data_IF_500752117885
#
_entry.id   IF_500752117885
#
_cell.length_a   1.000
_cell.length_b   1.000
_cell.length_c   1.000
_cell.angle_alpha   90.00
_cell.angle_beta   90.00
_cell.angle_gamma   90.00
#
_symmetry.space_group_name_H-M   'P 1'
#
loop_
_entity.id
_entity.type
_entity.pdbx_description
1 polymer ?
#
# COMPACT_ATOMS: atom_id res chain seq x y z
N UNK A 1 -1.01 -38.54 -19.77
CA UNK A 1 -0.74 -38.15 -20.87
C UNK A 1 -0.91 -37.10 -21.17
N UNK A 2 0.53 -36.49 -21.61
CA UNK A 2 0.87 -35.14 -21.62
C UNK A 2 0.14 -34.58 -23.66
N UNK A 3 -0.47 -33.65 -23.94
CA UNK A 3 -0.93 -33.70 -24.65
C UNK A 3 -1.31 -32.17 -25.38
N UNK A 4 -1.78 -32.30 -26.65
CA UNK A 4 -1.97 -30.78 -27.07
C UNK A 4 -3.07 -30.96 -28.68
N UNK A 5 -4.12 -31.09 -27.83
CA UNK A 5 -5.32 -30.87 -29.03
C UNK A 5 -5.84 -29.10 -29.72
N UNK A 6 -5.65 -29.21 -30.62
CA UNK A 6 -6.01 -28.22 -30.89
C UNK A 6 -6.83 -27.83 -32.32
N UNK A 7 -7.70 -27.02 -31.59
CA UNK A 7 -9.32 -26.34 -32.80
C UNK A 7 -8.78 -25.55 -33.66
N UNK A 8 -9.68 -25.28 -34.53
CA UNK A 8 -10.01 -23.77 -35.23
C UNK A 8 -11.11 -23.41 -35.33
N UNK A 9 -12.14 -24.33 -34.88
CA UNK A 9 -13.83 -23.72 -34.67
C UNK A 9 -14.60 -24.34 -33.31
N UNK A 10 -14.94 -23.28 -32.87
CA UNK A 10 -15.62 -23.64 -31.92
C UNK A 10 -17.69 -22.71 -32.09
N UNK A 11 -18.49 -23.02 -30.96
CA UNK A 11 -19.68 -22.79 -31.25
C UNK A 11 -20.60 -22.58 -29.91
N UNK A 12 -21.60 -22.74 -29.98
CA UNK A 12 -23.17 -22.57 -28.95
C UNK A 12 -24.29 -23.16 -29.45
N UNK A 13 -24.89 -23.63 -28.26
CA UNK A 13 -25.51 -24.55 -29.02
C UNK A 13 -25.08 -26.33 -28.87
N UNK A 14 -25.93 -26.85 -28.75
CA UNK A 14 -25.39 -28.09 -29.19
C UNK A 14 -25.47 -28.75 -30.54
N UNK A 15 -24.56 -27.73 -31.19
CA UNK A 15 -24.10 -28.06 -32.58
C UNK A 15 -22.73 -28.74 -32.24
N UNK A 16 -22.55 -29.47 -33.32
CA UNK A 16 -21.45 -30.15 -33.76
C UNK A 16 -20.50 -29.15 -33.86
N UNK A 17 -19.16 -29.67 -32.66
CA UNK A 17 -17.73 -28.63 -33.12
C UNK A 17 -16.81 -29.95 -32.68
N UNK A 18 -15.41 -29.18 -33.50
CA UNK A 18 -14.23 -29.83 -33.61
C UNK A 18 -14.38 -30.82 -32.52
N UNK A 19 -14.27 -30.23 -31.34
CA UNK A 19 -14.54 -31.02 -29.78
C UNK A 19 -15.41 -32.18 -29.28
N UNK A 20 -16.67 -32.05 -30.72
CA UNK A 20 -17.84 -33.17 -30.23
C UNK A 20 -19.25 -32.49 -30.41
N UNK A 21 -20.31 -33.29 -29.70
CA UNK A 21 -21.36 -32.67 -28.44
C UNK A 21 -21.79 -32.89 -27.48
N UNK A 22 -20.27 -33.11 -27.01
CA UNK A 22 -20.49 -33.13 -25.13
C UNK A 22 -20.41 -31.84 -24.78
N UNK A 23 -21.74 -31.62 -23.50
CA UNK A 23 -21.68 -30.59 -22.79
C UNK A 23 -19.98 -29.87 -22.07
N UNK A 24 -19.01 -31.05 -21.44
CA UNK A 24 -18.24 -30.94 -21.12
C UNK A 24 -17.17 -31.31 -21.96
N UNK A 25 -15.85 -30.47 -20.95
CA UNK A 25 -14.16 -31.15 -22.33
C UNK A 25 -13.70 -30.91 -20.97
N UNK A 26 -12.63 -32.31 -21.12
CA UNK A 26 -11.46 -32.60 -19.71
C UNK A 26 -10.98 -32.28 -20.22
N UNK A 27 -9.32 -31.70 -19.77
CA UNK A 27 -8.15 -31.18 -19.76
C UNK A 27 -7.18 -32.16 -18.84
N UNK A 28 -6.94 -33.17 -19.50
CA UNK A 28 -5.72 -33.95 -18.63
C UNK A 28 -6.75 -34.92 -18.18
N UNK A 29 -5.77 -35.88 -17.51
CA UNK A 29 -6.33 -37.13 -16.59
C UNK A 29 -6.43 -37.11 -15.38
N UNK A 30 -6.91 -37.38 -14.15
CA UNK A 30 -6.55 -38.09 -12.67
C UNK A 30 -4.99 -38.32 -12.37
N UNK A 31 -4.32 -37.57 -11.66
CA UNK A 31 -2.66 -38.31 -11.66
C UNK A 31 -1.56 -37.36 -11.66
N UNK A 32 -1.44 -37.29 -13.21
CA UNK A 32 0.03 -36.36 -13.75
C UNK A 32 0.48 -35.72 -14.87
N UNK A 33 -1.24 -35.52 -15.43
CA UNK A 33 -0.91 -35.56 -16.87
C UNK A 33 -1.00 -33.59 -16.97
N UNK A 34 -0.90 -33.08 -17.93
CA UNK A 34 -1.11 -31.24 -18.32
C UNK A 34 -1.87 -31.91 -19.91
N UNK A 35 -2.70 -31.49 -20.05
CA UNK A 35 -3.55 -31.56 -21.09
C UNK A 35 -3.25 -29.80 -21.58
N UNK A 36 -3.49 -29.75 -22.83
CA UNK A 36 -3.52 -28.50 -23.62
C UNK A 36 -4.50 -28.34 -24.50
N UNK A 37 -5.42 -27.49 -24.34
CA UNK A 37 -6.35 -26.47 -25.30
C UNK A 37 -5.60 -25.64 -25.98
N UNK A 38 -5.66 -25.65 -27.95
CA UNK A 38 -4.74 -25.02 -28.28
C UNK A 38 -6.51 -24.34 -29.49
N UNK A 39 -6.59 -23.41 -29.26
CA UNK A 39 -7.39 -22.79 -30.19
C UNK A 39 -6.57 -21.57 -30.80
N UNK A 40 -7.12 -22.13 -32.89
CA UNK A 40 -6.42 -21.49 -33.78
C UNK A 40 -7.15 -20.63 -34.56
N UNK A 41 -8.64 -19.98 -33.74
CA UNK A 41 -9.27 -20.04 -34.90
C UNK A 41 -9.67 -18.51 -34.98
N UNK A 42 -10.32 -17.85 -35.98
CA UNK A 42 -10.32 -16.22 -36.27
C UNK A 42 -11.69 -15.41 -35.48
N UNK A 43 -11.40 -16.09 -33.98
CA UNK A 43 -12.86 -15.87 -32.99
C UNK A 43 -13.62 -16.55 -32.96
N UNK A 44 -14.59 -16.79 -31.87
CA UNK A 44 -15.69 -17.84 -31.29
C UNK A 44 -15.77 -17.50 -29.73
N UNK A 45 -17.07 -18.26 -29.68
CA UNK A 45 -17.62 -18.80 -28.67
C UNK A 45 -17.46 -20.01 -28.27
N UNK A 46 -16.85 -20.83 -27.61
CA UNK A 46 -16.68 -22.30 -26.75
C UNK A 46 -18.12 -22.38 -25.83
N UNK A 47 -19.20 -22.79 -25.59
CA UNK A 47 -20.02 -23.15 -24.41
C UNK A 47 -19.97 -24.43 -24.30
N UNK A 48 -18.93 -25.00 -23.97
CA UNK A 48 -18.67 -26.10 -23.49
C UNK A 48 -18.14 -25.71 -22.36
N UNK A 49 -18.30 -26.45 -21.11
CA UNK A 49 -17.77 -26.40 -19.81
C UNK A 49 -16.53 -27.01 -19.93
N UNK A 50 -15.60 -26.92 -18.95
CA UNK A 50 -13.96 -26.77 -19.16
C UNK A 50 -13.80 -27.73 -17.46
N UNK A 51 -13.32 -28.83 -17.75
CA UNK A 51 -12.74 -29.36 -16.51
C UNK A 51 -11.37 -29.77 -16.37
N UNK A 52 -10.35 -28.92 -15.86
CA UNK A 52 -9.20 -29.11 -15.39
C UNK A 52 -9.05 -30.27 -14.61
N UNK A 53 -8.46 -31.34 -14.70
CA UNK A 53 -8.35 -32.45 -14.28
C UNK A 53 -6.75 -33.08 -14.24
N UNK A 54 -6.58 -33.71 -12.66
CA UNK A 54 -5.18 -34.41 -12.61
C UNK A 54 -4.42 -33.33 -11.74
N UNK A 55 -3.17 -33.19 -11.22
CA UNK A 55 -2.13 -32.51 -10.34
C UNK A 55 -1.24 -31.59 -11.45
N UNK A 56 -1.39 -31.57 -12.27
CA UNK A 56 -0.82 -30.82 -13.92
C UNK A 56 -0.96 -29.04 -14.24
N UNK A 57 -0.06 -28.80 -14.82
CA UNK A 57 -0.58 -27.29 -15.99
C UNK A 57 -1.75 -27.35 -16.62
N UNK A 58 -2.77 -27.54 -16.30
CA UNK A 58 -3.88 -27.85 -17.99
C UNK A 58 -3.76 -26.23 -18.19
N UNK A 59 -3.90 -26.36 -19.77
CA UNK A 59 -3.64 -24.93 -20.40
C UNK A 59 -4.98 -24.80 -21.42
N UNK A 60 -5.59 -23.64 -21.55
CA UNK A 60 -6.23 -22.96 -22.99
C UNK A 60 -5.22 -22.14 -23.27
N UNK A 61 -4.46 -22.06 -24.22
CA UNK A 61 -4.01 -21.27 -25.18
C UNK A 61 -5.05 -20.87 -26.38
N UNK A 62 -4.72 -19.75 -26.50
CA UNK A 62 -5.51 -18.94 -28.12
C UNK A 62 -4.22 -18.10 -28.97
N UNK A 63 -4.13 -19.04 -29.55
CA UNK A 63 -3.04 -19.00 -31.07
C UNK A 63 -3.56 -18.59 -31.89
N UNK A 64 -4.90 -18.40 -32.31
CA UNK A 64 -5.70 -17.78 -33.46
C UNK A 64 -5.80 -16.35 -33.43
N UNK A 65 -6.15 -16.06 -34.57
CA UNK A 65 -6.31 -14.33 -34.77
C UNK A 65 -7.39 -13.36 -34.68
N UNK A 66 -8.40 -14.77 -34.22
CA UNK A 66 -9.21 -13.44 -33.33
C UNK A 66 -9.92 -13.71 -31.51
N UNK A 67 -10.55 -13.52 -30.57
CA UNK A 67 -11.05 -13.46 -29.57
C UNK A 67 -11.53 -14.95 -29.12
N UNK A 68 -11.21 -15.42 -28.49
CA UNK A 68 -11.69 -16.32 -28.15
C UNK A 68 -12.74 -16.43 -26.42
N UNK A 69 -14.12 -16.97 -26.82
CA UNK A 69 -14.92 -16.71 -25.79
C UNK A 69 -14.96 -17.98 -24.88
N UNK A 70 -14.72 -17.94 -23.51
CA UNK A 70 -15.16 -19.22 -22.96
C UNK A 70 -16.64 -19.29 -21.99
N UNK A 71 -17.72 -19.61 -22.83
CA UNK A 71 -18.90 -19.14 -21.46
C UNK A 71 -19.73 -20.48 -20.81
N UNK A 72 -19.20 -21.70 -21.25
CA UNK A 72 -19.16 -22.84 -20.37
C UNK A 72 -18.56 -22.55 -18.77
N UNK A 73 -18.58 -23.03 -18.06
CA UNK A 73 -18.05 -23.10 -16.44
C UNK A 73 -16.70 -23.49 -16.99
N UNK A 74 -16.05 -23.18 -16.24
CA UNK A 74 -14.48 -23.89 -15.80
C UNK A 74 -14.18 -24.05 -14.73
N UNK A 75 -13.61 -25.48 -14.59
CA UNK A 75 -13.66 -26.03 -13.13
C UNK A 75 -12.29 -26.68 -12.94
N UNK A 76 -11.82 -26.52 -11.69
CA UNK A 76 -10.70 -26.59 -11.45
C UNK A 76 -10.11 -26.94 -9.73
N UNK A 77 -10.04 -28.21 -9.83
CA UNK A 77 -9.82 -28.79 -8.29
C UNK A 77 -8.87 -29.28 -8.04
N UNK A 78 -7.92 -28.96 -7.17
CA UNK A 78 -6.59 -29.10 -6.99
C UNK A 78 -5.56 -28.97 -8.29
N UNK A 79 -5.71 -28.51 -9.08
CA UNK A 79 -5.01 -28.39 -10.39
C UNK A 79 -5.02 -27.08 -11.15
N UNK A 80 -4.01 -26.82 -11.90
CA UNK A 80 -3.80 -25.11 -12.12
C UNK A 80 -4.33 -25.29 -13.53
N UNK A 81 -4.88 -24.55 -13.91
CA UNK A 81 -5.75 -23.96 -14.60
C UNK A 81 -4.98 -22.24 -15.42
N UNK A 82 -4.02 -23.06 -16.39
CA UNK A 82 -3.19 -21.88 -17.26
C UNK A 82 -4.27 -21.56 -18.41
N UNK A 83 -4.44 -19.89 -18.40
CA UNK A 83 -5.00 -19.11 -19.24
C UNK A 83 -4.07 -18.30 -20.18
N UNK A 84 -3.71 -18.96 -21.86
CA UNK A 84 -2.55 -18.01 -22.51
C UNK A 84 -3.59 -17.20 -23.22
N UNK A 85 -3.79 -15.86 -23.69
CA UNK A 85 -4.41 -15.06 -24.23
C UNK A 85 -3.70 -15.11 -25.53
N UNK A 86 -2.53 -15.02 -25.76
CA UNK A 86 -1.67 -14.65 -27.04
C UNK A 86 -2.03 -13.65 -27.64
N UNK A 87 -2.00 -13.30 -28.93
CA UNK A 87 -2.20 -11.92 -29.57
C UNK A 87 -3.54 -11.40 -29.29
N UNK A 88 -4.67 -12.52 -29.88
CA UNK A 88 -6.44 -12.21 -30.05
C UNK A 88 -7.23 -12.35 -28.70
N UNK A 89 -6.67 -12.55 -27.26
CA UNK A 89 -7.30 -12.84 -26.39
C UNK A 89 -8.22 -14.07 -25.94
N UNK A 90 -8.18 -13.89 -24.75
CA UNK A 90 -9.48 -15.08 -24.28
C UNK A 90 -10.57 -14.37 -23.44
N UNK A 91 -11.60 -14.30 -23.61
CA UNK A 91 -13.12 -13.95 -22.55
C UNK A 91 -13.64 -15.10 -22.24
N UNK A 92 -13.64 -14.95 -20.66
CA UNK A 92 -14.43 -15.56 -19.75
C UNK A 92 -15.77 -15.58 -19.24
N UNK A 93 -16.36 -15.75 -20.26
CA UNK A 93 -18.04 -15.18 -19.41
C UNK A 93 -18.37 -16.52 -18.56
N UNK A 94 -18.12 -17.47 -18.65
CA UNK A 94 -18.65 -18.77 -17.60
C UNK A 94 -17.95 -18.79 -16.47
N UNK A 95 -18.38 -18.94 -15.09
CA UNK A 95 -17.54 -19.15 -14.04
C UNK A 95 -16.25 -19.81 -14.25
N UNK A 96 -15.26 -19.35 -12.67
CA UNK A 96 -14.17 -19.92 -13.06
C UNK A 96 -14.52 -20.75 -11.63
N UNK A 97 -14.51 -22.50 -11.05
CA UNK A 97 -14.60 -22.67 -10.05
C UNK A 97 -13.80 -23.93 -9.55
N UNK A 98 -13.73 -23.72 -8.31
CA UNK A 98 -13.09 -25.27 -7.69
C UNK A 98 -12.97 -25.03 -5.97
N UNK A 99 -12.52 -26.57 -5.73
CA UNK A 99 -12.98 -26.49 -3.96
C UNK A 99 -11.91 -27.46 -3.35
N UNK A 100 -10.37 -26.68 -3.38
CA UNK A 100 -10.01 -27.39 -2.37
C UNK A 100 -8.70 -26.25 -1.71
N UNK A 101 -8.44 -26.22 -0.75
CA UNK A 101 -7.49 -25.36 0.11
C UNK A 101 -6.14 -26.08 -0.36
N UNK A 102 -5.88 -26.70 -1.12
CA UNK A 102 -4.53 -27.11 -1.75
C UNK A 102 -3.83 -26.13 -2.54
N UNK A 103 -2.56 -26.00 -1.96
CA UNK A 103 -1.18 -25.65 -2.92
C UNK A 103 -1.01 -25.37 -4.12
N UNK A 104 -1.99 -25.83 -5.14
CA UNK A 104 -1.62 -26.13 -6.54
C UNK A 104 -2.99 -25.61 -7.23
N UNK A 105 -4.17 -25.33 -6.11
CA UNK A 105 -5.53 -25.02 -7.23
C UNK A 105 -5.58 -23.25 -7.87
N UNK A 106 -4.11 -23.29 -8.35
CA UNK A 106 -3.68 -22.12 -9.50
C UNK A 106 -5.00 -21.46 -10.41
N UNK A 107 -5.04 -20.41 -10.69
CA UNK A 107 -5.10 -19.89 -11.89
C UNK A 107 -4.04 -18.65 -12.19
N UNK A 108 -3.26 -19.26 -13.69
CA UNK A 108 -2.42 -18.79 -14.29
C UNK A 108 -2.84 -17.94 -15.74
N UNK A 109 -2.48 -16.66 -15.57
CA UNK A 109 -2.62 -15.88 -17.27
C UNK A 109 -0.93 -15.86 -17.20
N UNK A 110 -1.28 -15.97 -18.84
CA UNK A 110 0.19 -15.62 -19.38
C UNK A 110 -0.11 -15.22 -20.87
N UNK A 111 0.74 -14.72 -21.21
CA UNK A 111 0.41 -14.20 -22.81
C UNK A 111 -0.82 -13.32 -23.49
N UNK A 112 -0.30 -11.83 -23.61
CA UNK A 112 -1.49 -11.10 -24.35
C UNK A 112 -3.10 -11.01 -23.08
N UNK A 113 -3.87 -10.79 -23.63
CA UNK A 113 -4.93 -10.44 -22.62
C UNK A 113 -5.91 -11.66 -22.32
N UNK A 114 -6.40 -11.61 -21.09
CA UNK A 114 -7.67 -12.76 -20.42
C UNK A 114 -8.28 -11.89 -19.92
N UNK A 115 -9.76 -11.74 -20.09
CA UNK A 115 -10.84 -10.71 -19.41
C UNK A 115 -11.46 -11.69 -18.64
N UNK A 116 -11.69 -11.69 -17.06
CA UNK A 116 -12.67 -12.58 -16.77
C UNK A 116 -14.34 -11.46 -16.20
N UNK A 117 -14.92 -12.16 -16.93
CA UNK A 117 -16.29 -11.22 -16.76
C UNK A 117 -17.33 -11.79 -16.12
N UNK A 118 -17.18 -12.89 -15.16
CA UNK A 118 -17.70 -13.56 -14.41
C UNK A 118 -17.40 -13.69 -13.13
N UNK A 119 -18.29 -13.25 -11.57
CA UNK A 119 -17.92 -13.55 -10.68
C UNK A 119 -17.27 -15.10 -9.93
N UNK A 120 -16.27 -15.15 -10.27
CA UNK A 120 -14.87 -16.34 -10.08
C UNK A 120 -15.05 -17.09 -8.62
N UNK A 121 -15.90 -18.44 -8.48
CA UNK A 121 -15.77 -18.68 -6.61
C UNK A 121 -14.44 -19.80 -6.52
N UNK A 122 -13.26 -20.27 -7.67
CA UNK A 122 -12.46 -20.71 -7.27
C UNK A 122 -11.68 -20.77 -5.90
N UNK A 123 -11.11 -21.42 -5.24
CA UNK A 123 -9.88 -21.52 -4.21
C UNK A 123 -8.78 -21.30 -4.81
N UNK A 124 -7.32 -20.95 -3.98
CA UNK A 124 -6.46 -20.65 -4.72
C UNK A 124 -5.67 -19.22 -4.85
N UNK A 125 -4.30 -19.28 -5.25
CA UNK A 125 -3.70 -17.78 -5.54
C UNK A 125 -3.97 -17.84 -6.97
N UNK A 126 -3.55 -16.61 -7.95
CA UNK A 126 -4.17 -15.87 -8.87
C UNK A 126 -2.41 -15.57 -9.47
N UNK A 127 -1.74 -15.64 -10.19
CA UNK A 127 -0.82 -15.54 -10.78
C UNK A 127 -0.85 -14.57 -12.63
N UNK A 128 -0.04 -13.47 -12.41
CA UNK A 128 -0.34 -13.29 -13.88
C UNK A 128 1.09 -12.84 -14.05
N UNK A 129 1.55 -13.77 -15.27
CA UNK A 129 3.33 -13.45 -15.71
C UNK A 129 3.39 -13.54 -17.28
N UNK A 130 4.59 -13.66 -17.78
CA UNK A 130 4.76 -13.89 -19.15
C UNK A 130 4.47 -13.31 -19.98
N UNK A 131 4.45 -11.43 -19.92
CA UNK A 131 3.55 -10.38 -20.24
C UNK A 131 2.23 -10.32 -20.85
N UNK A 132 1.52 -11.52 -19.57
CA UNK A 132 -0.27 -11.46 -19.34
C UNK A 132 -0.83 -10.44 -18.87
N UNK A 133 -1.98 -10.04 -19.37
CA UNK A 133 -2.79 -8.95 -18.60
C UNK A 133 -4.38 -9.43 -18.31
N UNK A 134 -4.27 -9.70 -17.06
CA UNK A 134 -5.47 -9.87 -16.39
C UNK A 134 -6.43 -8.80 -16.22
N UNK A 135 -7.46 -9.13 -17.03
CA UNK A 135 -8.72 -7.68 -16.79
C UNK A 135 -9.84 -8.26 -16.06
N UNK A 136 -10.54 -7.46 -14.86
CA UNK A 136 -11.45 -7.31 -14.25
C UNK A 136 -12.80 -7.10 -15.45
N UNK A 137 -13.17 -7.53 -15.50
CA UNK A 137 -14.57 -7.86 -16.68
C UNK A 137 -16.07 -7.84 -15.87
N UNK A 138 -15.90 -7.89 -14.82
CA UNK A 138 -17.10 -8.46 -13.61
C UNK A 138 -16.87 -6.96 -12.75
N UNK A 139 -18.25 -5.94 -13.02
CA UNK A 139 -18.71 -4.83 -11.91
C UNK A 139 -18.62 -5.13 -10.60
N UNK A 140 -18.87 -6.50 -10.45
CA UNK A 140 -18.75 -6.85 -8.65
C UNK A 140 -17.54 -8.08 -8.22
N UNK A 141 -16.34 -7.59 -9.21
CA UNK A 141 -15.04 -8.07 -9.26
C UNK A 141 -15.18 -9.16 -9.67
N UNK A 142 -14.20 -9.69 -10.63
CA UNK A 142 -13.78 -10.91 -10.94
C UNK A 142 -13.10 -12.59 -10.30
N UNK A 143 -12.22 -10.91 -9.35
CA UNK A 143 -11.72 -12.33 -8.58
C UNK A 143 -12.18 -12.98 -7.48
N UNK A 144 -11.84 -13.95 -6.86
CA UNK A 144 -12.54 -14.27 -5.21
C UNK A 144 -11.74 -13.23 -4.31
N UNK A 145 -12.78 -13.05 -3.47
CA UNK A 145 -12.33 -12.06 -2.57
C UNK A 145 -10.95 -12.31 -1.55
N UNK A 146 -10.58 -13.67 -1.12
CA UNK A 146 -9.58 -14.86 -0.78
C UNK A 146 -8.41 -14.87 -1.46
N UNK A 147 -8.44 -14.58 -2.64
CA UNK A 147 -7.20 -14.78 -3.88
C UNK A 147 -6.58 -14.20 -3.03
N UNK A 148 -5.10 -14.68 -3.17
CA UNK A 148 -3.70 -13.85 -3.50
C UNK A 148 -3.47 -13.72 -4.76
N UNK A 149 -3.11 -12.77 -5.03
CA UNK A 149 -2.53 -12.31 -6.40
C UNK A 149 -1.45 -12.31 -6.53
N UNK A 150 -0.71 -12.27 -7.29
CA UNK A 150 0.99 -12.88 -7.56
C UNK A 150 0.84 -11.97 -8.88
N UNK A 151 2.01 -11.10 -9.13
CA UNK A 151 2.11 -10.27 -10.50
C UNK A 151 3.89 -10.62 -11.09
N UNK A 152 3.83 -11.34 -12.21
CA UNK A 152 5.24 -11.45 -12.59
C UNK A 152 5.52 -13.48 -12.02
N UNK A 153 7.06 -13.45 -11.99
CA UNK A 153 7.17 -14.89 -12.36
C UNK A 153 9.02 -14.82 -12.30
N UNK A 154 9.54 -15.55 -10.79
CA UNK A 154 10.84 -15.78 -10.80
C UNK A 154 11.47 -16.68 -11.55
N UNK A 155 10.90 -17.53 -12.67
CA UNK A 155 12.20 -18.62 -13.32
C UNK A 155 12.10 -17.66 -14.30
N UNK A 156 11.46 -17.15 -14.76
CA UNK A 156 11.46 -16.36 -15.94
C UNK A 156 11.79 -14.90 -16.02
N UNK A 157 11.83 -14.25 -15.04
CA UNK A 157 11.74 -12.60 -14.28
C UNK A 157 10.55 -12.11 -16.08
N UNK A 158 9.74 -12.95 -16.28
CA UNK A 158 8.33 -12.01 -16.90
C UNK A 158 7.66 -11.35 -15.82
N UNK A 159 6.92 -10.52 -16.56
CA UNK A 159 5.95 -9.35 -15.79
C UNK A 159 4.96 -9.78 -15.90
N UNK A 160 3.82 -9.20 -14.93
CA UNK A 160 2.18 -9.50 -15.37
C UNK A 160 1.63 -8.26 -14.82
N UNK A 161 0.55 -7.75 -15.71
CA UNK A 161 -0.03 -6.50 -15.56
C UNK A 161 -1.74 -6.96 -15.04
N UNK A 162 -1.98 -6.82 -13.89
CA UNK A 162 -3.83 -6.47 -13.20
C UNK A 162 -4.44 -5.40 -13.62
N UNK A 163 -5.05 -5.40 -15.01
CA UNK A 163 -5.79 -4.13 -15.44
C UNK A 163 -7.61 -3.98 -14.59
N UNK A 164 -8.34 -3.57 -14.02
CA UNK A 164 -9.28 -3.04 -13.51
C UNK A 164 -10.47 -3.06 -13.92
N UNK A 165 -10.06 -2.42 -15.62
CA UNK A 165 -11.29 -2.42 -16.06
C UNK A 165 -11.70 -1.68 -16.01
N UNK A 166 -12.00 -0.48 -15.42
CA UNK A 166 -13.26 0.26 -14.80
C UNK A 166 -14.33 -0.37 -13.56
N UNK A 167 -13.76 -1.52 -12.96
CA UNK A 167 -14.32 -2.35 -12.41
C UNK A 167 -13.22 -2.22 -10.55
N UNK A 168 -14.24 -2.10 -9.55
CA UNK A 168 -13.46 -2.44 -8.52
C UNK A 168 -13.29 -3.78 -8.03
N UNK A 169 -11.97 -4.50 -7.66
CA UNK A 169 -11.61 -5.44 -7.04
C UNK A 169 -11.32 -5.69 -5.43
N UNK A 170 -11.43 -6.81 -5.35
CA UNK A 170 -11.16 -6.92 -3.71
C UNK A 170 -9.93 -8.16 -3.67
N UNK A 171 -8.52 -8.57 -3.01
CA UNK A 171 -8.52 -9.68 -3.25
C UNK A 171 -7.77 -9.52 -1.85
N UNK A 172 -7.54 -10.82 -1.44
CA UNK A 172 -6.63 -11.07 -0.11
C UNK A 172 -5.34 -10.28 0.47
N UNK A 173 -4.30 -10.53 -0.94
CA UNK A 173 -3.12 -9.97 -0.79
C UNK A 173 -2.21 -9.74 -2.23
N UNK A 174 -1.35 -8.88 -2.15
CA UNK A 174 -0.79 -8.42 -3.91
C UNK A 174 0.60 -9.19 -3.05
N UNK A 175 0.87 -9.49 -4.45
CA UNK A 175 2.52 -9.88 -4.24
C UNK A 175 3.04 -9.82 -5.76
N UNK A 176 4.95 -9.29 -5.92
CA UNK A 176 5.40 -9.64 -7.13
C UNK A 176 6.42 -10.71 -7.00
N UNK A 177 6.75 -11.70 -8.07
CA UNK A 177 7.46 -12.57 -8.03
C UNK A 177 8.74 -12.39 -9.22
N UNK A 178 9.71 -12.70 -9.07
CA UNK A 178 11.15 -12.39 -9.24
C UNK A 178 11.64 -11.14 -9.82
N UNK A 179 12.42 -10.48 -10.20
CA UNK A 179 13.38 -9.43 -10.12
C UNK A 179 13.00 -8.76 -10.97
N UNK A 180 11.77 -9.15 -11.96
CA UNK A 180 11.04 -7.98 -12.92
C UNK A 180 9.27 -7.45 -11.93
N UNK A 181 10.04 -7.45 -10.57
CA UNK A 181 8.95 -6.66 -9.98
C UNK A 181 8.74 -5.90 -10.01
N UNK A 182 9.57 -4.68 -10.71
CA UNK A 182 9.49 -3.05 -11.27
C UNK A 182 8.32 -2.93 -12.45
N UNK A 183 8.46 -3.78 -13.69
CA UNK A 183 7.79 -3.64 -14.31
C UNK A 183 6.21 -4.36 -14.17
N UNK A 184 6.35 -5.20 -12.86
CA UNK A 184 4.85 -5.49 -12.71
C UNK A 184 3.92 -4.49 -12.49
N UNK A 185 2.41 -4.19 -12.86
CA UNK A 185 1.61 -3.14 -12.69
C UNK A 185 0.20 -3.17 -12.64
N UNK A 186 -0.37 -2.42 -11.84
CA UNK A 186 -1.75 -2.27 -11.49
C UNK A 186 -2.20 -1.28 -11.83
N UNK A 187 -3.26 -1.38 -12.94
CA UNK A 187 -3.73 -0.48 -13.98
C UNK A 187 -5.66 -0.64 -13.80
N UNK A 188 -5.77 0.50 -14.86
CA UNK A 188 -7.26 0.34 -15.12
C UNK A 188 -7.17 1.45 -16.30
N UNK A 189 -7.77 0.72 -17.51
CA UNK A 189 -7.71 0.95 -18.84
C UNK A 189 -9.03 1.41 -19.54
N UNK A 190 -10.30 1.65 -18.22
CA UNK A 190 -11.59 2.13 -18.90
C UNK A 190 -11.42 3.54 -18.23
N UNK A 191 -12.29 4.77 -18.72
CA UNK A 191 -12.43 5.86 -18.17
C UNK A 191 -13.53 5.88 -17.05
N UNK A 192 -13.07 5.62 -15.97
CA UNK A 192 -14.00 5.40 -14.54
C UNK A 192 -12.78 5.52 -13.50
N UNK A 193 -13.53 6.01 -11.83
CA UNK A 193 -12.26 5.28 -11.05
C UNK A 193 -12.96 4.08 -10.80
N UNK A 194 -11.32 2.57 -10.48
CA UNK A 194 -11.35 1.99 -9.73
C UNK A 194 -10.63 1.47 -9.15
N UNK A 195 -11.24 0.88 -7.68
CA UNK A 195 -10.80 0.58 -6.45
C UNK A 195 -9.92 -0.66 -6.43
N UNK A 196 -8.61 -1.09 -6.30
CA UNK A 196 -8.28 -2.25 -5.85
C UNK A 196 -8.39 -2.48 -3.88
N UNK A 197 -8.96 -3.47 -3.97
CA UNK A 197 -9.22 -3.45 -2.12
C UNK A 197 -8.18 -4.80 -1.72
N UNK A 198 -7.13 -4.65 -0.72
CA UNK A 198 -6.46 -5.78 0.08
C UNK A 198 -6.44 -5.72 1.01
N UNK A 199 -6.71 -7.21 1.91
CA UNK A 199 -7.67 -7.59 3.01
C UNK A 199 -6.54 -7.94 4.22
N UNK A 200 -5.75 -8.72 3.21
CA UNK A 200 -4.26 -9.28 4.63
C UNK A 200 -3.23 -8.94 4.20
N UNK A 201 -2.75 -7.56 3.43
CA UNK A 201 -1.58 -7.04 3.10
C UNK A 201 -0.71 -7.80 1.87
N UNK A 202 0.42 -7.83 2.09
CA UNK A 202 1.21 -8.50 1.05
C UNK A 202 2.55 -7.49 0.64
N UNK A 203 3.93 -7.96 -0.17
CA UNK A 203 4.77 -7.38 -0.53
C UNK A 203 4.75 -7.12 -2.20
N UNK A 204 4.33 -5.50 -2.25
CA UNK A 204 4.21 -4.97 -4.38
C UNK A 204 5.72 -4.45 -4.32
N UNK A 205 6.42 -5.02 -5.07
CA UNK A 205 7.21 -4.14 -5.67
C UNK A 205 7.14 -3.06 -7.07
N UNK A 206 5.71 -3.72 -7.48
CA UNK A 206 5.43 -3.43 -9.24
C UNK A 206 4.65 -1.59 -9.20
N UNK A 207 4.39 -1.41 -10.19
CA UNK A 207 3.57 0.15 -10.31
C UNK A 207 2.33 0.24 -10.79
N UNK A 208 1.39 0.96 -9.57
CA UNK A 208 0.23 1.05 -9.63
C UNK A 208 0.15 2.05 -10.65
N UNK A 209 -0.48 2.29 -11.40
CA UNK A 209 -0.69 3.20 -12.35
C UNK A 209 -2.59 3.80 -12.84
N UNK A 210 -2.63 5.16 -13.50
CA UNK A 210 -3.72 5.15 -14.05
C UNK A 210 -3.37 4.75 -15.87
N UNK A 211 -3.99 4.35 -16.38
CA UNK A 211 -4.10 3.63 -17.59
C UNK A 211 -3.85 4.57 -18.91
N UNK A 212 -3.88 5.97 -18.63
CA UNK A 212 -3.94 7.20 -19.11
C UNK A 212 -5.44 8.31 -18.78
N UNK A 213 -5.48 9.05 -19.56
CA UNK A 213 -6.34 10.53 -19.26
C UNK A 213 -7.75 9.87 -19.00
N UNK A 214 -8.41 10.24 -17.69
CA UNK A 214 -9.44 9.95 -17.74
C UNK A 214 -10.09 8.38 -16.93
N UNK A 215 -8.71 7.75 -16.46
CA UNK A 215 -8.65 6.68 -16.11
C UNK A 215 -8.50 6.60 -15.08
N UNK A 216 -9.11 6.50 -13.84
CA UNK A 216 -8.04 6.26 -12.25
C UNK A 216 -8.07 5.04 -11.41
N UNK A 217 -7.16 4.98 -10.94
CA UNK A 217 -6.33 3.95 -10.45
C UNK A 217 -7.04 4.29 -9.02
N UNK A 218 -7.60 3.73 -7.93
CA UNK A 218 -7.40 3.40 -6.31
C UNK A 218 -7.36 2.61 -5.87
N UNK A 219 -6.73 2.80 -4.37
CA UNK A 219 -6.22 1.75 -3.54
C UNK A 219 -6.58 1.86 -1.98
N UNK A 220 -7.49 0.91 -1.08
CA UNK A 220 -7.95 0.49 -0.51
C UNK A 220 -7.51 -0.56 0.42
N UNK A 221 -6.50 -0.18 1.68
CA UNK A 221 -6.09 -1.64 2.82
C UNK A 221 -7.37 -1.30 4.06
N UNK A 222 -7.69 -2.32 4.28
CA UNK A 222 -9.09 -2.95 5.21
C UNK A 222 -8.37 -3.89 6.12
N UNK A 223 -7.02 -4.49 6.02
CA UNK A 223 -6.48 -5.38 7.19
C UNK A 223 -4.84 -5.76 6.91
N UNK A 224 -4.30 -6.08 7.74
CA UNK A 224 -2.78 -6.59 7.76
C UNK A 224 -2.19 -5.41 7.05
N UNK A 225 -0.78 -5.36 7.56
CA UNK A 225 0.42 -4.86 6.61
C UNK A 225 0.93 -4.91 5.13
N UNK A 226 0.16 -3.96 4.12
CA UNK A 226 0.67 -4.12 2.69
C UNK A 226 1.94 -2.95 2.46
N UNK A 227 2.99 -3.77 2.08
CA UNK A 227 4.48 -3.20 1.76
C UNK A 227 4.40 -3.16 0.41
N UNK A 228 4.27 -1.65 0.03
CA UNK A 228 4.82 -1.13 -1.61
C UNK A 228 5.99 -0.82 -1.19
N UNK A 229 6.95 -1.68 -1.98
CA UNK A 229 8.21 -1.71 -2.42
C UNK A 229 8.71 -0.58 -3.96
N UNK A 230 7.65 -0.41 -4.28
CA UNK A 230 7.89 0.65 -5.55
C UNK A 230 8.62 2.03 -5.22
N UNK A 231 9.03 2.44 -6.25
CA UNK A 231 9.45 3.77 -6.11
C UNK A 231 8.70 5.09 -7.89
N UNK A 232 7.52 3.92 -8.14
CA UNK A 232 7.17 4.78 -9.37
C UNK A 232 5.64 5.01 -9.17
N UNK A 233 4.94 5.00 -8.39
CA UNK A 233 3.71 4.71 -8.59
C UNK A 233 2.90 5.64 -8.99
N UNK A 234 1.73 6.45 -9.95
CA UNK A 234 1.45 7.73 -10.16
C UNK A 234 0.05 7.27 -10.18
N UNK A 235 -0.64 6.48 -9.78
CA UNK A 235 -2.19 6.72 -9.95
C UNK A 235 -2.70 7.55 -9.18
N UNK A 236 -3.74 8.52 -9.09
CA UNK A 236 -4.46 9.71 -9.04
C UNK A 236 -5.54 9.22 -7.87
N UNK A 237 -6.18 7.79 -8.31
CA UNK A 237 -7.79 7.67 -6.46
C UNK A 237 -6.51 7.55 -5.30
N UNK A 238 -7.62 7.77 -4.46
CA UNK A 238 -7.22 8.17 -3.70
C UNK A 238 -6.67 6.52 -2.72
N UNK A 239 -5.86 7.27 -1.88
CA UNK A 239 -5.44 5.74 -1.18
C UNK A 239 -6.81 5.76 0.36
N UNK A 240 -7.00 4.71 0.51
CA UNK A 240 -7.40 4.61 2.52
C UNK A 240 -6.97 3.73 2.62
N UNK A 241 -6.52 3.94 4.24
CA UNK A 241 -5.68 3.06 4.91
C UNK A 241 -6.94 2.52 6.30
N UNK A 242 -7.66 1.62 6.63
CA UNK A 242 -8.86 1.43 7.33
C UNK A 242 -8.55 1.10 8.55
N UNK A 243 -9.36 0.71 9.93
CA UNK A 243 -8.89 0.63 10.61
C UNK A 243 -8.20 -0.84 10.86
N UNK A 244 -6.97 -1.26 11.69
CA UNK A 244 -6.43 -2.78 11.63
C UNK A 244 -5.28 -2.79 10.65
N UNK A 245 -5.52 -1.93 9.45
CA UNK A 245 -4.75 -1.82 8.17
C UNK A 245 -3.40 -1.36 8.33
N UNK A 246 -2.25 -1.81 7.79
CA UNK A 246 -1.29 -0.55 7.84
C UNK A 246 -0.39 -0.85 6.38
N UNK A 247 -0.01 0.16 6.28
CA UNK A 247 0.53 0.56 4.72
C UNK A 247 2.29 0.94 4.82
N UNK A 248 2.87 0.26 4.25
CA UNK A 248 4.71 0.57 4.30
C UNK A 248 4.74 0.75 2.91
N UNK A 249 4.78 2.47 3.08
CA UNK A 249 5.49 3.07 1.64
C UNK A 249 6.98 3.12 2.10
N UNK A 250 8.16 2.42 0.85
CA UNK A 250 8.97 1.78 1.39
C UNK A 250 9.92 2.64 -0.05
N UNK A 251 9.36 3.39 -0.40
CA UNK A 251 9.87 3.90 -2.11
C UNK A 251 9.26 5.27 -2.20
N UNK A 252 10.29 6.41 -2.94
CA UNK A 252 9.50 7.69 -3.07
C UNK A 252 8.24 7.44 -4.05
N UNK A 253 7.07 8.14 -4.01
CA UNK A 253 6.24 7.49 -4.50
C UNK A 253 5.35 6.61 -4.55
N UNK A 254 5.26 5.87 -3.54
CA UNK A 254 4.82 4.57 -3.62
C UNK A 254 3.51 4.43 -3.14
N UNK A 255 2.57 5.63 -2.93
CA UNK A 255 0.89 6.14 -2.58
C UNK A 255 0.83 6.63 -3.91
N UNK A 256 1.38 6.82 -4.96
CA UNK A 256 0.66 7.59 -5.58
C UNK A 256 1.04 9.00 -6.18
N UNK A 257 0.07 9.79 -6.60
CA UNK A 257 -0.26 11.11 -6.64
C UNK A 257 -1.23 11.34 -6.52
N UNK A 258 -2.13 10.59 -5.55
CA UNK A 258 -3.76 11.06 -5.16
C UNK A 258 -4.27 11.00 -3.29
N UNK A 259 -5.00 11.60 -3.05
CA UNK A 259 -5.71 11.73 -1.68
C UNK A 259 -5.03 10.75 -1.03
N UNK A 260 -4.85 10.67 0.75
CA UNK A 260 -4.22 9.30 0.94
C UNK A 260 -4.79 9.70 2.66
N UNK A 261 -5.76 8.60 2.75
CA UNK A 261 -6.46 9.02 4.10
C UNK A 261 -5.74 7.78 5.14
N UNK A 262 -5.63 8.01 6.07
CA UNK A 262 -4.98 7.13 7.07
C UNK A 262 -6.50 7.22 8.79
N UNK A 263 -7.27 6.30 8.53
CA UNK A 263 -8.31 6.12 9.61
C UNK A 263 -7.84 5.96 10.39
N UNK A 264 -8.89 5.97 11.87
CA UNK A 264 -8.81 5.72 13.13
C UNK A 264 -8.70 4.47 13.29
N UNK A 265 -7.33 3.77 13.81
CA UNK A 265 -6.85 2.89 13.91
C UNK A 265 -6.22 2.23 12.94
N UNK A 266 -6.07 2.89 11.50
CA UNK A 266 -5.09 2.70 10.86
C UNK A 266 -3.49 3.35 10.39
N UNK A 267 -2.57 2.19 10.38
CA UNK A 267 -1.31 2.83 10.38
C UNK A 267 -0.60 3.01 8.64
N UNK A 268 0.54 4.31 8.89
CA UNK A 268 1.03 4.52 7.73
C UNK A 268 2.67 4.42 8.32
N UNK A 269 3.46 3.47 7.47
CA UNK A 269 4.80 3.32 7.57
C UNK A 269 5.16 3.80 6.51
N UNK A 270 6.17 4.84 6.67
CA UNK A 270 7.25 5.52 5.94
C UNK A 270 8.60 4.83 6.11
N UNK A 271 9.07 4.29 5.22
CA UNK A 271 10.25 4.14 5.34
C UNK A 271 11.03 5.01 3.48
N UNK A 272 12.16 5.75 3.77
CA UNK A 272 12.91 6.05 3.03
C UNK A 272 12.31 7.25 2.31
N UNK A 273 11.25 7.69 2.12
CA UNK A 273 10.44 7.92 1.17
C UNK A 273 10.05 9.96 1.46
N UNK A 274 10.59 10.26 0.64
CA UNK A 274 9.35 11.60 -0.05
C UNK A 274 8.31 11.17 -0.58
N UNK A 275 7.17 11.49 0.03
CA UNK A 275 5.92 11.30 -0.58
C UNK A 275 5.67 12.41 -1.16
N UNK A 276 6.23 12.72 -2.01
CA UNK A 276 5.69 13.90 -3.22
C UNK A 276 4.79 13.49 -3.89
N UNK A 277 4.23 14.06 -4.35
CA UNK A 277 3.04 14.13 -6.13
C UNK A 277 3.51 15.49 -6.98
N UNK A 278 3.91 14.70 -8.03
CA UNK A 278 4.12 15.52 -8.98
C UNK A 278 3.27 16.52 -9.64
N UNK A 279 1.74 16.07 -8.67
CA UNK A 279 0.66 16.96 -9.25
C UNK A 279 0.12 17.79 -8.09
N UNK A 280 -0.54 18.72 -8.34
CA UNK A 280 -1.04 19.52 -7.94
C UNK A 280 -2.16 19.37 -6.41
N UNK A 281 -1.94 19.66 -5.29
CA UNK A 281 -2.90 19.68 -4.19
C UNK A 281 -3.74 18.81 -3.59
N UNK A 282 -2.30 17.62 -3.47
CA UNK A 282 -2.61 16.54 -2.67
C UNK A 282 -2.93 16.40 -1.43
N UNK A 283 -3.99 15.86 -0.75
CA UNK A 283 -4.15 15.93 0.42
C UNK A 283 -3.93 14.93 1.44
N UNK A 284 -3.27 14.47 2.21
CA UNK A 284 -2.87 13.85 3.45
C UNK A 284 -3.75 13.86 4.57
N UNK A 285 -4.53 13.10 4.83
CA UNK A 285 -5.47 13.16 6.10
C UNK A 285 -5.19 12.17 7.03
N UNK A 286 -5.05 12.50 8.24
CA UNK A 286 -4.37 11.93 9.64
C UNK A 286 -5.63 12.01 10.15
N UNK A 287 -6.67 10.81 10.01
CA UNK A 287 -8.05 11.17 11.11
C UNK A 287 -6.90 11.05 12.74
N UNK A 288 -7.70 11.29 13.68
CA UNK A 288 -7.83 10.95 15.27
C UNK A 288 -7.61 9.47 14.96
N UNK A 289 -6.72 9.21 16.40
CA UNK A 289 -6.08 7.29 16.62
C UNK A 289 -5.82 7.16 15.52
N UNK A 290 -5.35 7.58 14.35
CA UNK A 290 -4.49 6.98 13.43
C UNK A 290 -3.23 6.98 13.72
N UNK A 291 -1.97 5.94 13.10
CA UNK A 291 -0.41 5.89 13.53
C UNK A 291 0.16 6.79 11.97
N UNK A 292 1.04 7.55 12.24
CA UNK A 292 2.21 7.88 11.84
C UNK A 292 3.24 7.44 12.22
N UNK A 293 4.54 6.42 11.29
CA UNK A 293 5.25 5.51 11.77
C UNK A 293 6.85 6.17 10.80
N UNK A 294 7.27 6.99 11.09
CA UNK A 294 8.72 7.29 10.93
C UNK A 294 10.00 6.82 10.81
N UNK A 295 10.45 5.84 9.91
CA UNK A 295 11.80 5.29 10.58
C UNK A 295 12.88 5.84 10.79
N UNK A 296 13.76 5.90 11.25
CA UNK A 296 15.15 6.08 11.36
C UNK A 296 16.34 4.91 10.73
N UNK A 297 17.21 5.45 10.06
CA UNK A 297 18.77 4.46 10.36
C UNK A 297 19.48 4.60 10.84
N UNK A 298 19.44 6.04 11.51
CA UNK A 298 20.74 6.33 12.23
C UNK A 298 20.91 8.25 12.04
N UNK A 299 21.69 8.43 12.75
CA UNK A 299 21.63 9.97 13.09
C UNK A 299 22.89 10.39 13.07
N UNK A 300 24.30 9.41 12.55
CA UNK A 300 25.86 9.26 12.32
C UNK A 300 25.93 9.37 10.95
N UNK A 301 26.86 10.15 10.47
CA UNK A 301 27.32 10.99 9.25
C UNK A 301 27.00 12.35 9.14
N UNK A 302 27.39 13.29 8.16
CA UNK A 302 27.21 14.35 6.95
C UNK A 302 25.80 15.08 8.06
N UNK A 303 26.08 15.65 8.62
CA UNK A 303 24.69 16.81 9.00
C UNK A 303 25.01 16.68 10.63
N UNK A 304 25.43 15.86 11.28
CA UNK A 304 25.99 16.51 12.80
C UNK A 304 27.14 17.46 12.84
N UNK A 305 27.06 18.56 13.35
CA UNK A 305 27.91 19.58 13.34
C UNK A 305 28.13 19.34 15.15
N UNK A 306 29.43 18.94 15.35
CA UNK A 306 30.24 19.16 16.49
C UNK A 306 30.98 20.79 16.74
N UNK A 307 30.34 21.45 17.49
CA UNK A 307 30.48 23.08 17.50
C UNK A 307 30.70 22.27 19.81
N UNK A 308 31.32 23.83 19.38
CA UNK A 308 32.45 24.13 21.29
C UNK A 308 31.39 24.18 22.30
N UNK A 309 30.28 24.37 22.22
CA UNK A 309 29.05 24.07 23.42
C UNK A 309 27.92 22.79 22.86
N UNK A 310 28.64 21.85 22.20
CA UNK A 310 27.92 20.55 22.00
C UNK A 310 27.37 20.43 20.08
N UNK A 311 27.81 19.04 19.94
CA UNK A 311 27.46 18.42 18.41
C UNK A 311 25.67 18.90 18.61
N UNK A 312 25.51 19.94 17.25
CA UNK A 312 24.29 20.31 16.41
C UNK A 312 23.63 18.94 15.31
N UNK A 313 23.09 18.59 16.01
CA UNK A 313 21.99 17.57 15.08
C UNK A 313 20.81 18.36 14.27
N UNK A 314 21.92 19.30 13.30
CA UNK A 314 20.83 20.30 12.88
C UNK A 314 20.28 19.33 11.13
N UNK A 315 19.21 19.61 10.83
CA UNK A 315 18.50 19.53 9.53
C UNK A 315 19.13 20.23 8.44
N UNK A 316 20.60 19.53 8.13
CA UNK A 316 20.66 19.63 6.12
C UNK A 316 19.14 19.49 5.44
N UNK A 317 18.68 20.04 4.84
CA UNK A 317 17.75 20.27 3.84
C UNK A 317 18.40 18.85 2.60
N UNK A 318 19.05 18.41 3.02
CA UNK A 318 19.58 17.69 1.97
C UNK A 318 19.46 15.57 2.57
N UNK A 319 18.94 15.74 3.76
CA UNK A 319 19.16 14.65 4.71
C UNK A 319 18.10 14.12 4.88
N UNK A 320 17.11 14.62 4.73
CA UNK A 320 15.18 13.64 4.63
C UNK A 320 14.89 12.97 3.71
N UNK A 321 14.06 11.75 4.47
CA UNK A 321 13.89 10.56 3.08
C UNK A 321 15.58 9.90 2.77
N UNK A 322 17.07 10.15 3.46
CA UNK A 322 17.62 9.13 3.68
C UNK A 322 18.02 8.90 5.05
N UNK A 323 18.40 9.41 6.17
CA UNK A 323 18.66 9.18 7.51
C UNK A 323 17.31 8.86 8.43
N UNK A 324 16.18 9.59 8.20
CA UNK A 324 14.98 9.55 8.39
C UNK A 324 13.50 9.39 7.56
N UNK A 325 12.76 9.19 7.65
CA UNK A 325 11.33 9.98 6.50
C UNK A 325 10.80 11.05 7.54
N UNK A 326 10.15 11.40 5.94
CA UNK A 326 9.66 12.93 5.97
C UNK A 326 8.31 12.45 4.92
N UNK A 327 7.19 13.23 5.46
CA UNK A 327 6.19 13.03 4.60
C UNK A 327 6.47 14.48 3.75
N UNK A 328 6.99 14.68 2.33
CA UNK A 328 6.97 16.10 2.00
C UNK A 328 6.22 16.03 0.90
N UNK A 329 5.03 16.66 0.45
CA UNK A 329 3.25 16.62 -0.05
C UNK A 329 3.92 18.34 -0.87
N UNK A 330 5.34 18.45 -1.60
CA UNK A 330 5.77 19.78 -2.67
C UNK A 330 4.77 20.86 -1.77
N UNK A 331 5.28 22.13 -2.62
CA UNK A 331 4.18 23.24 -2.51
C UNK A 331 2.71 23.52 -2.43
N UNK A 332 2.27 22.39 -2.79
CA UNK A 332 0.61 22.86 -3.18
C UNK A 332 -0.05 21.89 -2.26
N UNK A 333 0.34 20.62 -1.74
CA UNK A 333 0.14 19.43 -1.51
C UNK A 333 -0.40 19.92 0.15
N UNK A 334 -1.68 19.21 0.74
CA UNK A 334 -2.24 19.73 2.05
C UNK A 334 -1.50 18.09 2.87
N UNK A 335 -1.68 18.93 4.45
CA UNK A 335 -1.47 18.12 5.34
C UNK A 335 -3.21 18.20 6.12
N UNK A 336 -4.00 17.24 6.49
CA UNK A 336 -5.40 17.63 7.14
C UNK A 336 -5.35 16.42 8.28
N UNK A 337 -5.35 17.21 9.55
CA UNK A 337 -4.94 17.15 10.83
C UNK A 337 -6.60 17.19 11.59
N UNK A 338 -7.96 17.94 10.68
CA UNK A 338 -8.78 18.16 11.43
C UNK A 338 -9.90 16.97 11.95
N UNK A 339 -9.47 15.87 11.39
CA UNK A 339 -10.37 14.70 12.64
C UNK A 339 -9.43 14.13 13.68
N UNK A 340 -8.37 14.97 13.82
CA UNK A 340 -7.76 14.90 15.35
C UNK A 340 -8.17 15.98 16.41
N UNK A 341 -7.81 15.22 17.59
CA UNK A 341 -8.42 16.29 18.67
C UNK A 341 -7.81 15.52 19.98
N UNK A 342 -7.75 16.40 21.15
CA UNK A 342 -7.06 16.44 22.03
C UNK A 342 -7.39 15.09 23.46
N UNK A 343 -8.85 14.62 22.85
CA UNK A 343 -9.37 13.20 23.09
C UNK A 343 -9.09 11.87 22.21
N UNK A 344 -8.93 12.20 20.79
CA UNK A 344 -8.45 11.22 19.88
C UNK A 344 -7.02 11.93 19.13
N UNK A 345 -5.95 11.35 19.57
CA UNK A 345 -4.72 11.95 19.23
C UNK A 345 -3.87 11.47 17.85
N UNK A 346 -3.46 11.91 16.93
CA UNK A 346 -2.35 11.15 16.06
C UNK A 346 -1.73 10.27 16.86
N UNK A 347 -1.21 8.89 16.83
CA UNK A 347 -0.28 8.35 17.20
C UNK A 347 1.02 9.15 16.08
N UNK A 348 2.43 9.82 17.11
CA UNK A 348 3.35 9.75 15.86
C UNK A 348 4.36 8.88 16.63
N UNK A 349 4.63 7.81 15.66
CA UNK A 349 5.77 6.78 16.19
C UNK A 349 7.33 7.11 15.80
N UNK A 350 8.06 7.22 16.58
CA UNK A 350 9.57 7.63 15.54
C UNK A 350 10.47 5.82 16.11
N UNK A 351 10.90 5.58 15.14
CA UNK A 351 11.37 4.15 15.00
C UNK A 351 12.82 4.07 14.37
N UNK A 352 13.72 3.75 15.58
CA UNK A 352 15.31 3.03 15.04
C UNK A 352 15.59 2.09 14.56
N UNK A 353 14.49 1.05 14.76
CA UNK A 353 14.70 -0.60 14.66
C UNK A 353 16.47 -0.83 15.75
N UNK A 354 16.75 -1.17 14.74
CA UNK A 354 17.92 -1.99 15.85
C UNK A 354 19.75 -0.79 15.96
N UNK A 355 19.07 0.15 14.71
CA UNK A 355 20.11 1.04 14.62
C UNK A 355 20.87 1.78 15.16
N UNK A 356 22.19 1.22 15.66
CA UNK A 356 23.63 1.75 16.45
C UNK A 356 24.15 3.41 16.81
N UNK A 357 23.05 4.27 16.28
CA UNK A 357 23.48 5.67 15.95
C UNK A 357 22.11 6.22 15.93
N UNK A 358 21.99 6.07 16.94
CA UNK A 358 20.59 7.05 17.57
C UNK A 358 20.55 8.53 18.12
N UNK A 359 20.08 9.39 18.81
CA UNK A 359 20.31 10.70 19.07
C UNK A 359 20.94 10.63 20.46
N UNK A 360 21.60 11.37 20.65
CA UNK A 360 23.22 11.81 21.83
C UNK A 360 22.62 12.22 23.05
N UNK A 361 22.52 11.91 23.43
CA UNK A 361 22.48 12.41 25.25
C UNK A 361 22.43 13.81 25.21
N UNK A 362 21.51 14.62 26.13
CA UNK A 362 22.15 16.28 26.69
C UNK A 362 21.92 16.86 25.42
N UNK A 363 20.93 16.57 24.27
CA UNK A 363 21.18 17.87 23.34
C UNK A 363 19.54 18.23 22.30
N UNK A 364 19.25 19.02 21.80
CA UNK A 364 18.54 19.61 21.03
C UNK A 364 18.60 18.79 19.86
N UNK A 365 17.24 18.21 19.52
CA UNK A 365 17.07 17.81 18.01
C UNK A 365 15.82 18.74 17.56
N UNK A 366 15.68 18.64 16.38
CA UNK A 366 14.97 19.36 15.79
C UNK A 366 14.89 18.34 14.15
N UNK A 367 13.29 17.85 13.59
CA UNK A 367 13.47 16.69 12.74
C UNK A 367 11.69 17.38 12.32
N UNK A 368 12.33 17.70 10.79
CA UNK A 368 11.09 18.06 9.85
C UNK A 368 10.43 16.96 9.32
N UNK A 369 9.18 16.89 9.87
CA UNK A 369 8.49 15.70 10.21
C UNK A 369 7.55 15.82 8.62
N UNK A 370 7.45 17.41 7.97
CA UNK A 370 6.48 16.86 6.80
C UNK A 370 6.77 18.20 6.39
N UNK A 371 7.10 18.59 4.74
CA UNK A 371 6.87 19.80 3.95
C UNK A 371 5.73 19.84 3.62
N UNK A 372 4.53 21.01 3.18
CA UNK A 372 3.44 21.02 2.23
C UNK A 372 3.51 22.06 1.78
N UNK A 373 2.38 22.55 1.37
CA UNK A 373 1.71 24.07 0.87
C UNK A 373 1.16 24.60 1.46
N UNK A 374 -0.15 23.62 2.50
CA UNK A 374 -0.77 24.11 3.71
C UNK A 374 -1.25 22.83 4.84
N UNK A 375 -1.35 23.35 5.93
CA UNK A 375 -1.36 22.46 7.16
C UNK A 375 -2.99 22.75 7.69
N UNK A 376 -3.97 22.02 7.49
CA UNK A 376 -5.12 21.85 8.46
C UNK A 376 -5.47 21.69 9.45
N UNK A 377 -6.13 22.04 10.51
CA UNK A 377 -6.35 21.71 11.86
C UNK A 377 -7.17 22.55 12.70
N UNK A 378 -8.07 22.53 13.54
CA UNK A 378 -9.34 22.95 14.09
C UNK A 378 -8.36 23.92 15.22
N UNK A 379 -7.32 24.55 15.01
CA UNK A 379 -7.16 25.94 15.83
C UNK A 379 -6.31 25.74 16.83
N UNK A 380 -6.30 24.19 17.72
CA UNK A 380 -5.78 24.12 18.67
C UNK A 380 -4.60 23.90 18.66
N UNK A 381 -3.75 23.74 19.92
CA UNK A 381 -2.31 23.35 19.83
C UNK A 381 -1.51 22.26 19.64
N UNK A 382 -1.03 22.13 18.06
CA UNK A 382 -0.63 21.42 17.71
C UNK A 382 -0.02 20.44 18.05
N UNK A 383 0.83 20.40 19.07
CA UNK A 383 1.14 19.90 19.91
C UNK A 383 0.29 18.52 20.87
N UNK A 384 -0.72 19.57 21.06
CA UNK A 384 -2.22 18.80 21.83
C UNK A 384 -2.87 17.61 21.01
N UNK A 385 -2.56 17.83 19.23
CA UNK A 385 -3.06 16.09 18.75
C UNK A 385 -2.59 15.22 18.52
N UNK A 386 -1.26 15.10 18.93
CA UNK A 386 -0.15 13.90 18.75
C UNK A 386 0.09 13.36 20.36
N UNK A 387 0.52 11.81 20.05
CA UNK A 387 0.63 11.55 21.28
C UNK A 387 2.40 10.83 20.56
N UNK A 388 3.38 11.15 20.94
CA UNK A 388 4.48 10.51 20.46
C UNK A 388 4.95 9.65 21.14
N UNK A 389 5.51 8.31 20.35
CA UNK A 389 5.54 7.15 20.94
C UNK A 389 6.96 6.99 20.48
N UNK A 390 8.17 6.82 21.35
CA UNK A 390 9.71 6.69 21.51
C UNK A 390 9.99 5.12 21.66
N UNK A 391 9.01 4.76 21.77
CA UNK A 391 9.55 3.33 22.72
C UNK A 391 10.70 2.39 21.57
N UNK A 392 10.64 2.51 20.52
CA UNK A 392 11.40 1.93 19.70
C UNK A 392 12.64 2.96 19.20
N UNK A 393 12.56 4.16 19.77
CA UNK A 393 13.77 5.00 19.45
C UNK A 393 15.20 4.60 20.26
N UNK A 394 16.24 4.83 19.89
CA UNK A 394 17.92 4.88 20.13
C UNK A 394 18.56 5.27 20.80
N UNK A 395 19.14 5.39 21.25
CA UNK A 395 20.31 6.55 21.69
C UNK A 395 21.15 6.38 20.48
N UNK A 396 22.33 6.85 20.38
CA UNK A 396 23.66 6.38 19.71
C UNK A 396 24.29 5.28 20.47
N UNK A 397 24.50 5.34 22.00
CA UNK A 397 24.81 4.17 22.64
C UNK A 397 24.01 3.05 22.57
N UNK A 398 23.05 3.02 21.86
CA UNK A 398 21.83 1.58 21.76
C UNK A 398 20.96 1.74 22.71
N UNK A 399 20.70 1.94 24.12
CA UNK A 399 20.26 2.70 25.11
C UNK A 399 18.76 2.92 24.73
N UNK A 400 17.97 2.67 25.31
CA UNK A 400 16.03 3.34 24.95
C UNK A 400 16.34 4.76 25.22
N UNK A 401 15.52 5.20 24.56
CA UNK A 401 15.45 6.50 24.37
C UNK A 401 13.97 6.68 25.98
N UNK A 402 14.08 7.91 26.64
CA UNK A 402 13.30 7.81 27.60
C UNK A 402 11.83 8.69 26.90
N UNK A 403 10.80 7.43 26.92
CA UNK A 403 9.65 8.01 26.93
C UNK A 403 8.80 8.64 27.27
N UNK A 404 9.18 9.80 28.63
CA UNK A 404 8.82 10.71 28.65
C UNK A 404 9.35 11.79 28.56
N UNK A 405 10.19 12.51 27.52
CA UNK A 405 10.69 13.34 27.12
C UNK A 405 9.39 13.86 26.31
N UNK A 406 10.05 15.06 27.11
CA UNK A 406 8.92 16.50 26.34
C UNK A 406 9.14 16.48 24.99
N UNK A 407 7.98 17.22 24.22
CA UNK A 407 8.74 17.30 22.61
C UNK A 407 7.84 18.63 22.79
N UNK A 408 7.62 19.22 21.18
CA UNK A 408 7.22 20.51 21.16
C UNK A 408 7.32 19.95 19.42
N UNK A 409 5.51 20.15 18.86
CA UNK A 409 5.72 20.19 17.38
C UNK A 409 5.06 21.39 17.15
N UNK A 410 5.48 21.93 16.09
CA UNK A 410 5.57 23.70 15.67
C UNK A 410 5.42 23.54 13.86
N UNK A 411 4.45 24.56 13.31
CA UNK A 411 4.16 24.92 12.09
C UNK A 411 5.13 26.04 11.73
N UNK A 412 6.11 25.67 10.92
CA UNK A 412 7.32 26.61 10.96
C UNK A 412 7.41 27.14 9.46
N UNK A 413 7.26 28.73 9.28
CA UNK A 413 7.60 29.29 7.87
C UNK A 413 6.16 29.18 6.58
N UNK A 414 5.24 28.36 7.52
CA UNK A 414 4.34 28.25 6.44
C UNK A 414 4.10 26.53 5.61
N UNK A 415 5.32 26.09 5.78
CA UNK A 415 5.61 24.96 4.92
C UNK A 415 5.95 23.67 5.25
N UNK A 416 6.45 23.62 6.52
CA UNK A 416 6.90 22.50 7.71
C UNK A 416 6.39 22.13 9.04
N UNK A 417 5.54 21.23 9.45
CA UNK A 417 5.51 20.54 10.50
C UNK A 417 6.63 19.99 11.03
N UNK A 418 7.64 20.66 11.96
CA UNK A 418 8.83 20.37 12.93
C UNK A 418 8.50 19.96 14.35
N UNK A 419 8.97 18.80 14.77
CA UNK A 419 9.53 18.29 15.60
C UNK A 419 10.43 18.96 16.18
N UNK A 420 10.47 19.72 17.90
CA UNK A 420 11.89 19.48 18.73
C UNK A 420 11.36 18.49 20.12
N UNK A 421 12.78 18.58 20.27
CA UNK A 421 12.92 17.68 21.25
C UNK A 421 13.93 18.48 22.05
N UNK A 422 13.78 18.97 23.21
CA UNK A 422 14.57 19.55 23.93
C UNK A 422 15.69 19.21 24.56
N UNK A 423 16.60 19.94 25.22
CA UNK A 423 17.97 19.00 26.02
C UNK A 423 17.02 18.81 27.27
N UNK A 424 17.18 17.64 28.29
CA UNK A 424 17.37 17.38 29.26
C UNK A 424 17.44 18.02 30.19
N UNK A 425 18.71 19.18 30.49
CA UNK A 425 18.78 20.44 31.41
C UNK A 425 17.72 21.54 31.09
N UNK A 426 17.19 21.80 29.64
CA UNK A 426 16.15 23.04 29.25
C UNK A 426 14.94 22.79 30.40
N UNK A 427 14.39 21.41 30.68
CA UNK A 427 13.47 21.13 31.39
C UNK A 427 13.41 21.13 32.95
N UNK A 428 14.51 20.96 33.26
CA UNK A 428 15.19 21.53 34.65
C UNK A 428 15.11 23.15 34.83
N UNK A 429 15.72 23.55 34.13
CA UNK A 429 15.13 25.27 34.24
C UNK A 429 13.96 26.23 33.90
N UNK A 430 13.23 25.26 32.71
CA UNK A 430 12.17 25.63 33.10
C UNK A 430 11.17 25.38 34.45
N UNK A 431 10.81 24.51 34.75
CA UNK A 431 10.37 23.68 35.95
C UNK A 431 10.73 24.38 37.07
N UNK A 432 12.38 25.08 37.31
CA UNK A 432 12.98 25.88 38.64
C UNK A 432 12.35 27.32 37.96
N UNK A 433 12.11 27.97 36.88
CA UNK A 433 11.67 28.92 36.90
C UNK A 433 9.99 29.02 37.01
N UNK A 434 9.43 28.17 36.68
CA UNK A 434 7.73 27.96 37.18
C UNK A 434 7.83 28.21 38.57
N UNK A 435 8.78 27.21 39.03
CA UNK A 435 8.63 27.21 41.18
C UNK A 435 9.08 28.52 40.98
N UNK A 436 10.00 28.93 40.63
CA UNK A 436 10.26 30.71 41.65
C UNK A 436 9.18 31.75 41.32
N UNK A 437 8.36 31.77 39.75
CA UNK A 437 7.35 32.17 39.37
C UNK A 437 6.11 31.87 40.66
N UNK A 438 5.87 31.12 40.97
CA UNK A 438 4.85 30.34 41.96
C UNK A 438 5.06 31.00 43.26
N UNK A 439 6.53 30.67 43.65
CA UNK A 439 7.22 31.18 44.72
C UNK A 439 6.85 33.00 44.75
N UNK A 440 7.20 33.52 43.82
CA UNK A 440 7.01 34.83 43.80
C UNK A 440 5.84 35.37 44.21
N UNK A 441 4.54 34.61 43.27
CA UNK A 441 3.29 34.99 43.37
C UNK A 441 2.41 34.79 44.54
N UNK A 442 3.00 33.80 45.47
CA UNK A 442 2.73 33.37 46.77
C UNK A 442 3.66 34.51 47.61
N UNK A 443 4.60 34.77 47.55
CA UNK A 443 5.05 36.45 48.35
C UNK A 443 4.09 37.37 48.15
N UNK A 444 3.79 37.89 46.91
CA UNK A 444 3.18 38.95 46.47
C UNK A 444 1.73 39.03 47.18
N UNK A 445 1.08 37.86 47.37
CA UNK A 445 0.11 37.36 47.90
C UNK A 445 0.08 37.74 49.57
N UNK A 446 1.18 37.10 49.97
CA UNK A 446 1.41 37.34 51.23
C UNK A 446 1.77 38.83 51.67
N UNK A 447 2.12 39.57 50.76
CA UNK A 447 2.39 41.02 51.10
C UNK A 447 1.45 41.84 50.88
N UNK A 448 -0.06 41.48 50.34
CA UNK A 448 -1.27 42.13 49.73
C UNK A 448 -2.30 42.01 50.98
N UNK A 449 -2.23 40.71 51.54
CA UNK A 449 -2.81 39.74 52.73
C UNK A 449 -2.08 41.23 54.17
N UNK A 450 -0.68 41.18 54.14
CA UNK A 450 -0.03 42.22 54.95
C UNK A 450 -0.60 43.95 55.36
N UNK A 451 -0.97 44.03 54.04
CA UNK A 451 -1.20 45.37 53.66
C UNK A 451 -2.46 45.85 54.06
N UNK A 452 -3.69 44.67 53.70
CA UNK A 452 -5.38 44.54 53.93
C UNK A 452 -4.90 44.79 55.59
N UNK A 453 -3.78 44.02 56.46
CA UNK A 453 -4.15 43.64 57.80
C UNK A 453 -3.55 45.15 58.52
N UNK A 454 -2.62 45.65 58.10
CA UNK A 454 -2.39 47.15 58.57
C UNK A 454 -3.30 48.12 58.12
N UNK A 455 -3.96 48.12 57.03
CA UNK A 455 -4.91 49.40 56.99
C UNK A 455 -6.52 48.81 57.78
N UNK A 456 -6.71 47.64 58.31
CA UNK A 456 -7.44 47.19 59.83
C UNK A 456 -7.47 47.17 60.58
N UNK A 457 -5.78 48.28 61.33
CA UNK A 457 -5.57 48.08 62.46
C UNK A 457 -5.41 49.36 62.60
#
# INVERSE_FOLDING_TARGET
>A
ENGTLAINNVGTGNSAQALGKHADVDLGVAGTSTGILEYTGSGGTLDKNINALGDGNNKIYNSGSGLLTLSGDLTKTGTVLALDGGSSGINVTGVIKGNSGSFNSDLVVSGGTVTLSAQNTYVGPTYVYGGGTLRNGNASGALPTDTELTLGNANDNSAGTFDLYGNNQTVARIFTAGSAGSSNKITNSVTSTATLTVTNGGNFAGKIENGGSGKVTALAVTGANLVLLNTTSDYTGGTTIASGAEVTASGTHALGNGDVTVNSGGTLVMLRSTVGTDGTGVRYTLNGGSTLNLKFNGVSGSGVYSNWWGQDVYNQSANAGITYSTLDLGSTGFLDLTGASTNNRINLVLDSGSATSGMIRGRLYKFTLATMGALQWNGQDITSLFNLNLNNFRYDDGSAFDPNTFYQLSYVGGDSLVLTIPEPSTYGLMLGGLALAAAAVRRQRQKKKATEAEAKA
#
